data_IF_479443612897
#
_entry.id   IF_479443612897
#
_cell.length_a   1.000
_cell.length_b   1.000
_cell.length_c   1.000
_cell.angle_alpha   90.00
_cell.angle_beta   90.00
_cell.angle_gamma   90.00
#
_symmetry.space_group_name_H-M   'P 1'
#
loop_
_entity.id
_entity.type
_entity.pdbx_description
1 polymer ?
#
# COMPACT_ATOMS: atom_id res chain seq x y z
N UNK A 1 9.21 -4.47 -0.64
CA UNK A 1 8.86 -5.18 -1.84
C UNK A 1 8.68 -6.77 -2.21
N UNK A 2 9.92 -7.28 -1.39
CA UNK A 2 10.55 -8.44 -1.33
C UNK A 2 8.78 -9.45 -1.42
N UNK A 3 8.49 -8.96 -0.59
CA UNK A 3 6.97 -10.17 -0.49
C UNK A 3 5.94 -10.16 -1.04
N UNK A 4 6.30 -9.33 -2.11
CA UNK A 4 5.20 -8.81 -2.94
C UNK A 4 5.61 -9.98 -4.48
N UNK A 5 6.71 -9.20 -4.92
CA UNK A 5 8.24 -10.33 -5.61
C UNK A 5 7.87 -11.78 -5.41
N UNK A 6 8.41 -11.94 -3.84
CA UNK A 6 8.20 -13.64 -3.56
C UNK A 6 6.76 -14.42 -3.84
N UNK A 7 5.67 -13.62 -3.20
CA UNK A 7 5.24 -14.64 -3.97
C UNK A 7 4.12 -14.54 -4.85
N UNK A 8 4.52 -13.58 -6.14
CA UNK A 8 4.26 -13.60 -7.78
C UNK A 8 5.25 -14.74 -8.11
N UNK A 9 6.12 -14.67 -7.55
CA UNK A 9 7.48 -15.79 -8.45
C UNK A 9 7.16 -17.15 -7.59
N UNK A 10 6.37 -17.30 -6.62
CA UNK A 10 5.97 -18.72 -5.97
C UNK A 10 4.73 -19.13 -6.79
N UNK A 11 3.75 -18.38 -7.18
CA UNK A 11 2.51 -18.70 -8.02
C UNK A 11 2.75 -18.99 -9.08
N UNK A 12 3.73 -18.07 -9.90
CA UNK A 12 4.09 -18.56 -10.82
C UNK A 12 5.18 -19.41 -11.24
N UNK A 13 5.75 -20.56 -10.03
CA UNK A 13 6.25 -21.69 -9.98
C UNK A 13 5.00 -22.81 -9.78
N UNK A 14 4.19 -22.16 -9.89
CA UNK A 14 3.29 -23.17 -9.96
C UNK A 14 2.73 -23.98 -8.59
N UNK A 15 2.58 -22.70 -7.57
CA UNK A 15 2.11 -23.14 -6.37
C UNK A 15 0.95 -22.15 -6.20
N UNK A 16 -0.51 -22.46 -5.52
CA UNK A 16 -1.86 -21.99 -5.07
C UNK A 16 -1.41 -20.79 -4.89
N UNK A 17 -2.06 -20.09 -4.64
CA UNK A 17 -2.23 -18.33 -3.90
C UNK A 17 -2.74 -18.79 -2.62
N UNK A 18 -3.64 -19.59 -2.23
CA UNK A 18 -3.59 -19.95 -1.20
C UNK A 18 -2.67 -20.85 -0.20
N UNK A 19 -1.90 -21.74 -0.84
CA UNK A 19 -0.70 -22.25 -0.03
C UNK A 19 0.26 -20.65 0.12
N UNK A 20 0.59 -20.19 -1.32
CA UNK A 20 1.68 -19.12 -0.85
C UNK A 20 0.78 -18.20 0.19
N UNK A 21 -0.12 -17.66 0.22
CA UNK A 21 -0.54 -16.96 1.46
C UNK A 21 -0.20 -17.72 3.05
N UNK A 22 -0.92 -18.77 3.14
CA UNK A 22 -0.64 -18.93 4.23
C UNK A 22 0.87 -20.11 5.17
N UNK A 23 1.65 -20.55 3.91
CA UNK A 23 2.89 -20.93 3.85
C UNK A 23 3.65 -20.63 3.20
N UNK A 24 3.84 -19.58 2.13
CA UNK A 24 4.71 -19.18 1.00
C UNK A 24 5.14 -18.02 1.64
N UNK A 25 4.86 -17.31 2.87
CA UNK A 25 5.48 -16.10 3.15
C UNK A 25 5.89 -16.02 4.68
N UNK A 26 6.67 -15.13 4.72
CA UNK A 26 7.19 -14.90 6.15
C UNK A 26 5.91 -15.05 7.11
N UNK A 27 4.73 -13.78 6.76
CA UNK A 27 3.74 -13.64 7.75
C UNK A 27 2.59 -13.91 6.54
N UNK A 28 1.18 -14.97 7.52
CA UNK A 28 -0.11 -15.05 6.75
C UNK A 28 -0.59 -14.12 6.01
N UNK A 29 -0.91 -14.14 4.93
CA UNK A 29 -1.92 -13.31 4.35
C UNK A 29 -2.80 -13.52 3.51
N UNK A 30 -4.01 -13.06 3.42
CA UNK A 30 -5.12 -13.69 2.68
C UNK A 30 -5.00 -13.60 1.31
N UNK A 31 -5.28 -14.65 0.37
CA UNK A 31 -5.50 -15.18 -0.53
C UNK A 31 -5.77 -13.65 -1.42
N UNK A 32 -6.76 -13.20 -1.07
CA UNK A 32 -7.31 -11.96 -2.03
C UNK A 32 -6.08 -10.81 -1.86
N UNK A 33 -5.08 -10.82 -1.37
CA UNK A 33 -4.07 -9.69 -0.93
C UNK A 33 -3.24 -9.88 -2.26
N UNK A 34 -2.91 -11.06 -2.45
CA UNK A 34 -2.30 -11.81 -3.42
C UNK A 34 -2.85 -11.63 -4.53
N UNK A 35 -3.47 -11.91 -4.85
CA UNK A 35 -3.95 -11.65 -6.40
C UNK A 35 -4.26 -10.36 -6.72
N UNK A 36 -4.50 -9.32 -5.60
CA UNK A 36 -4.30 -7.55 -5.88
C UNK A 36 -3.29 -7.30 -6.31
N UNK A 37 -1.75 -8.13 -5.40
CA UNK A 37 -0.52 -7.92 -6.15
C UNK A 37 -0.45 -8.68 -7.79
N UNK A 38 -0.71 -9.77 -8.09
CA UNK A 38 -0.57 -10.33 -8.70
C UNK A 38 -1.60 -9.36 -10.16
N UNK A 39 -2.73 -8.84 -9.96
CA UNK A 39 -3.12 -7.87 -10.67
C UNK A 39 -2.63 -6.86 -11.06
N UNK A 40 -1.82 -6.07 -10.05
CA UNK A 40 -1.34 -4.76 -10.20
C UNK A 40 -0.01 -4.88 -11.14
N UNK A 41 0.41 -5.97 -10.98
CA UNK A 41 1.45 -6.56 -11.97
C UNK A 41 1.46 -6.76 -13.24
N UNK A 42 0.35 -7.36 -13.39
CA UNK A 42 -0.22 -7.85 -14.76
C UNK A 42 -0.31 -5.64 -15.37
N UNK A 43 -0.81 -5.23 -15.05
CA UNK A 43 -1.22 -3.96 -15.09
C UNK A 43 -0.49 -3.28 -15.50
N UNK A 44 0.71 -2.99 -14.44
CA UNK A 44 1.59 -2.14 -14.58
C UNK A 44 3.04 -2.44 -14.16
N UNK A 45 3.39 -4.10 -14.24
CA UNK A 45 4.50 -4.62 -14.16
C UNK A 45 5.39 -4.33 -13.01
N UNK A 46 6.33 -4.10 -12.76
CA UNK A 46 7.02 -4.07 -11.53
C UNK A 46 7.09 -2.64 -10.51
N UNK A 47 6.44 -1.29 -11.34
CA UNK A 47 5.96 -0.37 -10.97
C UNK A 47 4.58 -0.83 -9.74
N UNK A 48 3.83 -1.27 -10.48
CA UNK A 48 2.28 -1.55 -9.78
C UNK A 48 2.80 -2.59 -8.33
N UNK A 49 4.00 -2.69 -8.38
CA UNK A 49 4.13 -3.21 -7.18
C UNK A 49 5.10 -3.03 -5.92
N UNK A 50 4.90 -1.17 -6.31
CA UNK A 50 6.12 -0.15 -5.00
C UNK A 50 4.47 0.30 -4.38
N UNK A 51 5.35 0.77 -3.38
CA UNK A 51 3.98 1.46 -2.41
C UNK A 51 3.57 2.92 -2.70
N UNK A 52 2.77 3.15 -3.57
CA UNK A 52 1.69 3.77 -4.43
C UNK A 52 1.70 5.44 -2.87
N UNK A 53 2.13 6.51 -3.52
CA UNK A 53 1.85 7.93 -2.60
C UNK A 53 0.19 7.73 -2.17
N UNK A 54 -0.07 8.39 -1.17
CA UNK A 54 -1.00 8.53 -0.28
C UNK A 54 -1.56 7.31 0.08
N UNK A 55 -0.43 6.26 0.05
CA UNK A 55 -1.41 4.83 0.96
C UNK A 55 -0.69 5.30 2.56
N UNK A 56 -1.77 4.96 3.37
CA UNK A 56 -1.30 5.49 4.85
C UNK A 56 -2.32 5.96 5.53
N UNK A 57 -2.49 6.05 7.05
CA UNK A 57 -3.46 6.75 7.61
C UNK A 57 -3.31 8.23 6.81
N UNK A 58 -4.52 9.03 6.89
CA UNK A 58 -4.14 10.75 6.78
C UNK A 58 -4.02 11.38 8.08
N UNK A 59 -2.46 12.16 7.91
CA UNK A 59 -2.20 12.80 9.58
C UNK A 59 -3.73 13.01 10.22
N UNK A 60 -3.82 12.86 11.66
CA UNK A 60 -4.82 13.16 11.99
C UNK A 60 -4.71 14.35 12.58
N UNK A 61 -4.16 15.49 11.95
CA UNK A 61 -3.64 17.06 12.08
C UNK A 61 -3.65 17.39 11.00
N UNK A 62 -4.33 18.11 10.21
CA UNK A 62 -4.77 19.09 9.65
C UNK A 62 -4.53 20.35 10.46
N UNK A 63 -3.77 21.32 10.12
CA UNK A 63 -3.10 22.69 10.57
C UNK A 63 -4.46 23.61 9.75
N UNK A 64 -5.41 23.79 10.82
CA UNK A 64 -6.40 24.90 10.63
C UNK A 64 -5.38 26.27 10.64
N UNK A 65 -5.20 26.93 9.59
CA UNK A 65 -4.94 28.82 9.48
C UNK A 65 -5.56 29.20 10.29
N UNK A 66 -4.79 29.43 11.75
CA UNK A 66 -5.27 30.32 12.88
C UNK A 66 -5.77 31.85 12.23
N UNK A 67 -6.57 32.09 12.44
CA UNK A 67 -7.04 33.53 12.42
C UNK A 67 -6.17 34.55 12.30
N UNK A 68 -5.87 34.94 11.05
CA UNK A 68 -4.84 36.64 11.27
C UNK A 68 -5.61 37.59 12.28
N UNK A 69 -4.71 37.82 13.24
CA UNK A 69 -5.05 39.02 14.44
C UNK A 69 -5.12 40.03 13.53
N UNK A 70 -6.16 40.42 12.77
CA UNK A 70 -5.79 41.88 12.12
C UNK A 70 -6.34 43.23 13.30
N UNK A 71 -5.26 43.18 14.15
CA UNK A 71 -5.27 44.25 14.60
C UNK A 71 -5.36 45.64 14.15
N UNK A 72 -6.84 46.15 13.65
CA UNK A 72 -6.74 47.55 13.28
C UNK A 72 -7.22 48.58 14.64
N UNK A 73 -5.97 49.51 15.24
CA UNK A 73 -6.17 49.99 16.13
C UNK A 73 -6.90 51.33 16.00
N UNK A 74 -7.81 51.44 16.88
CA UNK A 74 -8.73 52.37 16.21
C UNK A 74 -7.84 54.05 17.27
N UNK A 75 -7.91 55.22 15.92
CA UNK A 75 -7.59 56.39 16.86
C UNK A 75 -8.64 57.19 15.83
#
# INVERSE_FOLDING_TARGET
MRERAAAILKVASGLSMLQVALHGLLKPRRSDTISQWISRYEEGGVQGLQVQAGRGRKPAFSPCAGPARSGAGRR
#
